data_IF_451406016528
#
_entry.id   IF_451406016528
#
_cell.length_a   1.000
_cell.length_b   1.000
_cell.length_c   1.000
_cell.angle_alpha   90.00
_cell.angle_beta   90.00
_cell.angle_gamma   90.00
#
_symmetry.space_group_name_H-M   'P 1'
#
loop_
_entity.id
_entity.type
_entity.pdbx_description
1 polymer ?
#
# COMPACT_ATOMS: atom_id res chain seq x y z
N UNK A 1 -12.50 12.83 -5.89
CA UNK A 1 -11.01 12.73 -6.32
C UNK A 1 -10.61 11.63 -7.68
N UNK A 2 -9.75 12.58 -8.15
CA UNK A 2 -9.53 12.15 -9.28
C UNK A 2 -7.63 11.66 -9.46
N UNK A 3 -7.12 10.92 -10.13
CA UNK A 3 -5.98 10.17 -9.97
C UNK A 3 -4.90 11.39 -9.67
N UNK A 4 -4.95 12.44 -10.31
CA UNK A 4 -3.91 13.48 -10.19
C UNK A 4 -3.81 13.72 -8.60
N UNK A 5 -5.44 14.32 -8.14
CA UNK A 5 -5.80 14.82 -7.00
C UNK A 5 -5.38 13.73 -6.12
N UNK A 6 -5.52 12.36 -5.91
CA UNK A 6 -4.79 11.25 -4.90
C UNK A 6 -3.19 11.53 -5.05
N UNK A 7 -2.46 11.47 -6.34
CA UNK A 7 -1.09 11.69 -6.56
C UNK A 7 -0.27 12.71 -5.38
N UNK A 8 -1.04 13.91 -5.78
CA UNK A 8 -0.87 15.43 -5.20
C UNK A 8 -1.06 15.06 -3.65
N UNK A 9 -2.16 13.84 -3.09
CA UNK A 9 -1.87 13.76 -1.75
C UNK A 9 -0.61 12.83 -1.13
N UNK A 10 -0.96 11.96 -2.07
CA UNK A 10 0.56 11.04 -1.58
C UNK A 10 1.37 11.80 -1.59
N UNK A 11 1.88 12.73 -2.61
CA UNK A 11 3.47 13.53 -2.55
C UNK A 11 3.36 14.17 -1.06
N UNK A 12 2.22 14.74 -0.65
CA UNK A 12 2.03 15.47 0.03
C UNK A 12 2.51 15.17 1.50
N UNK A 13 1.69 14.07 1.71
CA UNK A 13 1.80 13.10 2.90
C UNK A 13 3.43 12.92 2.95
N UNK A 14 4.22 11.90 1.73
CA UNK A 14 5.43 12.09 2.06
C UNK A 14 6.31 12.91 2.16
N UNK A 15 6.09 14.05 1.98
CA UNK A 15 6.97 15.11 1.62
C UNK A 15 7.04 15.73 3.49
N UNK A 16 5.74 15.74 4.18
CA UNK A 16 5.88 15.92 5.46
C UNK A 16 6.52 14.71 6.66
N UNK A 17 6.51 13.45 6.01
CA UNK A 17 7.23 12.80 7.02
C UNK A 17 6.36 11.91 7.00
N UNK A 18 4.82 12.03 6.67
CA UNK A 18 3.44 11.15 7.46
C UNK A 18 3.49 9.62 6.98
N UNK A 19 4.85 9.57 5.96
CA UNK A 19 4.62 8.07 5.19
C UNK A 19 4.95 7.29 6.34
N UNK A 20 3.96 5.76 6.14
CA UNK A 20 4.26 4.69 6.94
C UNK A 20 5.24 4.16 6.96
N UNK A 21 6.24 3.15 7.62
CA UNK A 21 7.33 2.87 7.64
C UNK A 21 6.90 1.37 6.29
N UNK A 22 7.79 0.70 5.73
CA UNK A 22 7.05 -0.08 5.10
C UNK A 22 6.70 -1.19 5.74
N UNK A 23 7.02 -1.98 6.96
CA UNK A 23 6.34 -2.94 7.84
C UNK A 23 5.27 -2.69 8.34
N UNK A 24 4.79 -1.28 8.35
CA UNK A 24 3.11 -0.77 8.26
C UNK A 24 2.43 -1.01 7.61
N UNK A 25 3.45 -0.50 6.64
CA UNK A 25 2.34 -0.43 5.01
C UNK A 25 2.06 -1.35 4.75
N UNK A 26 2.79 -2.81 4.61
CA UNK A 26 2.71 -4.44 4.69
C UNK A 26 1.24 -4.55 5.44
N UNK A 27 1.61 -3.88 7.08
CA UNK A 27 0.58 -4.86 7.50
C UNK A 27 -0.66 -4.14 7.59
N UNK A 28 -0.71 -2.83 7.03
CA UNK A 28 -1.82 -2.05 7.33
C UNK A 28 -2.53 -2.43 5.43
N UNK A 29 -1.89 -2.49 4.57
CA UNK A 29 -2.59 -3.30 3.31
C UNK A 29 -2.72 -4.86 3.38
N UNK A 30 -2.62 -5.78 3.88
CA UNK A 30 -2.71 -6.87 4.51
C UNK A 30 -4.47 -6.59 4.90
N UNK A 31 -4.53 -5.92 6.28
CA UNK A 31 -5.40 -5.55 6.64
C UNK A 31 -7.04 -5.34 5.73
N UNK A 32 -6.56 -4.20 4.88
CA UNK A 32 -7.43 -3.52 4.08
C UNK A 32 -7.76 -4.93 2.92
N UNK A 33 -6.82 -5.89 2.43
CA UNK A 33 -6.94 -6.86 1.88
C UNK A 33 -8.31 -7.85 1.97
N UNK A 34 -7.88 -8.34 3.52
CA UNK A 34 -8.80 -8.79 4.45
C UNK A 34 -9.97 -8.52 4.56
N UNK A 35 -9.95 -7.28 4.56
CA UNK A 35 -11.42 -6.56 4.60
C UNK A 35 -12.17 -6.70 3.70
N UNK A 36 -11.50 -6.54 2.03
CA UNK A 36 -12.34 -6.66 1.00
C UNK A 36 -12.66 -7.54 0.82
N UNK A 37 -11.75 -8.53 0.81
CA UNK A 37 -12.37 -10.62 1.19
C UNK A 37 -13.60 -10.15 2.13
N UNK A 38 -13.73 -10.06 3.06
CA UNK A 38 -14.57 -10.14 3.84
C UNK A 38 -16.21 -9.74 3.42
N UNK A 39 -15.91 -8.47 3.16
CA UNK A 39 -17.05 -8.15 2.86
C UNK A 39 -17.07 -8.26 0.95
N UNK A 40 -17.12 -8.91 0.74
CA UNK A 40 -16.89 -9.47 -1.04
C UNK A 40 -16.98 -8.12 -1.94
N UNK A 41 -15.97 -7.04 -1.48
CA UNK A 41 -16.36 -5.90 -2.47
C UNK A 41 -14.60 -5.90 -3.21
N UNK A 42 -13.88 -6.32 -2.80
CA UNK A 42 -12.84 -6.90 -3.95
C UNK A 42 -13.09 -6.69 -4.90
N UNK A 43 -12.84 -6.54 -6.26
CA UNK A 43 -12.40 -7.66 -7.54
C UNK A 43 -11.13 -8.24 -6.93
N UNK A 44 -11.07 -9.34 -8.04
CA UNK A 44 -9.82 -10.16 -8.24
C UNK A 44 -9.08 -9.06 -8.71
N UNK A 45 -9.41 -8.75 -9.78
CA UNK A 45 -8.14 -7.11 -10.69
C UNK A 45 -7.54 -6.56 -9.09
N UNK A 46 -8.39 -5.73 -8.67
CA UNK A 46 -7.85 -4.50 -7.28
C UNK A 46 -7.07 -5.53 -6.15
N UNK A 47 -7.84 -7.05 -6.40
CA UNK A 47 -6.94 -7.54 -4.79
C UNK A 47 -5.11 -8.03 -5.68
N UNK A 48 -5.54 -8.13 -7.08
CA UNK A 48 -4.17 -8.49 -7.36
C UNK A 48 -2.99 -7.17 -7.69
N UNK A 49 -3.97 -6.02 -7.81
CA UNK A 49 -3.02 -5.30 -8.10
C UNK A 49 -2.72 -4.52 -6.53
N UNK A 50 -3.43 -4.73 -5.16
CA UNK A 50 -3.00 -4.46 -3.78
C UNK A 50 -1.77 -5.80 -3.64
N UNK A 51 -1.87 -6.82 -4.10
CA UNK A 51 -0.98 -7.86 -4.06
C UNK A 51 0.46 -7.18 -4.52
N UNK A 52 0.05 -6.79 -5.50
CA UNK A 52 1.43 -6.12 -6.46
C UNK A 52 2.21 -5.13 -5.45
N UNK A 53 1.39 -4.08 -5.07
CA UNK A 53 1.79 -3.20 -4.33
C UNK A 53 2.54 -3.61 -3.27
N UNK A 54 1.93 -4.73 -2.25
CA UNK A 54 2.34 -5.08 -1.08
C UNK A 54 4.18 -5.96 -1.27
N UNK A 55 3.97 -6.39 -2.65
CA UNK A 55 5.25 -7.22 -3.25
C UNK A 55 6.49 -5.94 -3.15
N UNK A 56 5.78 -4.95 -4.07
CA UNK A 56 6.66 -3.55 -4.32
C UNK A 56 7.04 -3.67 -2.62
N UNK A 57 6.49 -2.94 -1.52
CA UNK A 57 6.90 -2.90 -0.40
C UNK A 57 7.31 -3.71 0.48
N UNK A 58 7.44 -4.69 0.12
CA UNK A 58 8.34 -5.91 0.67
C UNK A 58 9.86 -6.52 0.58
N UNK A 59 9.42 -6.03 -1.05
CA UNK A 59 11.25 -5.92 -1.81
C UNK A 59 11.91 -4.77 -1.05
N UNK A 60 11.33 -3.31 -0.67
CA UNK A 60 11.61 -2.14 -0.58
C UNK A 60 12.66 -3.11 0.97
N UNK A 61 11.39 -3.10 1.79
CA UNK A 61 11.87 -3.65 3.25
C UNK A 61 13.03 -4.59 3.53
N UNK A 62 13.36 -5.37 2.73
CA UNK A 62 13.90 -6.34 2.59
C UNK A 62 15.78 -5.63 1.84
N UNK A 63 15.08 -4.56 0.65
CA UNK A 63 16.61 -3.24 0.39
C UNK A 63 16.96 -3.31 1.96
N UNK A 64 16.74 -2.49 2.59
CA UNK A 64 16.67 -1.50 4.28
C UNK A 64 17.11 -2.66 4.89
N UNK A 65 16.80 -3.71 4.95
CA UNK A 65 17.53 -5.21 5.78
C UNK A 65 19.15 -5.44 5.63
N UNK A 66 19.33 -5.35 4.81
CA UNK A 66 20.60 -5.81 3.90
C UNK A 66 21.72 -4.91 4.05
N UNK A 67 21.67 -4.97 4.81
CA UNK A 67 23.23 -3.74 5.16
C UNK A 67 24.33 -4.92 5.61
#
# INVERSE_FOLDING_TARGET
MNRTDVLIAIAEVARSGGASQPEDAIAQLAAIINGLELSGSGSDRVMEMLLRIGACLWNLQQERMRL
#
